data_IF_947238176568
#
_entry.id   IF_947238176568
#
_cell.length_a   1.000
_cell.length_b   1.000
_cell.length_c   1.000
_cell.angle_alpha   90.00
_cell.angle_beta   90.00
_cell.angle_gamma   90.00
#
_symmetry.space_group_name_H-M   'P 1'
#
loop_
_entity.id
_entity.type
_entity.pdbx_description
1 polymer ?
#
# COMPACT_ATOMS: atom_id res chain seq x y z
N UNK A 1 14.15 11.27 14.30
CA UNK A 1 14.57 10.52 14.91
C UNK A 1 14.96 10.90 17.08
N UNK A 2 15.64 11.71 17.19
CA UNK A 2 16.70 12.24 18.66
C UNK A 2 15.09 13.24 19.17
N UNK A 3 14.08 13.14 18.85
CA UNK A 3 13.13 14.49 19.45
C UNK A 3 12.55 13.47 20.39
N UNK A 4 12.67 13.50 21.63
CA UNK A 4 11.80 12.40 22.78
C UNK A 4 10.66 12.97 22.75
N UNK A 5 10.26 14.34 22.94
CA UNK A 5 8.45 14.57 22.60
C UNK A 5 8.02 14.26 21.32
N UNK A 6 8.84 13.78 20.47
CA UNK A 6 7.94 13.14 19.15
C UNK A 6 7.39 11.90 19.46
N UNK A 7 8.37 11.15 19.97
CA UNK A 7 7.85 9.88 20.36
C UNK A 7 6.98 9.76 21.47
N UNK A 8 7.18 10.55 22.10
CA UNK A 8 5.85 10.82 23.24
C UNK A 8 4.68 11.43 22.72
N UNK A 9 4.21 11.92 21.72
CA UNK A 9 3.20 12.44 20.95
C UNK A 9 2.66 10.94 20.52
N UNK A 10 3.26 10.43 19.36
CA UNK A 10 3.36 9.13 18.86
C UNK A 10 2.24 7.97 20.05
N UNK A 11 3.51 7.88 21.46
CA UNK A 11 2.91 7.09 22.49
C UNK A 11 1.01 8.18 23.07
N UNK A 12 1.13 9.15 22.81
CA UNK A 12 -0.04 9.38 23.96
C UNK A 12 -1.37 9.24 23.20
N UNK A 13 -0.82 9.73 21.27
CA UNK A 13 -2.32 9.53 20.31
C UNK A 13 -2.51 7.73 20.51
N UNK A 14 -1.47 6.84 20.16
CA UNK A 14 -1.76 5.40 20.41
C UNK A 14 -2.57 5.10 21.56
N UNK A 15 -2.03 5.21 22.91
CA UNK A 15 -2.65 5.43 23.63
C UNK A 15 -4.26 6.17 23.81
N UNK A 16 -4.76 6.22 23.49
CA UNK A 16 -6.19 7.35 23.24
C UNK A 16 -6.34 8.22 24.22
N UNK A 17 -5.14 9.10 24.06
CA UNK A 17 -5.32 10.47 24.78
C UNK A 17 -5.90 11.28 24.02
N UNK A 18 -6.72 12.32 24.47
CA UNK A 18 -7.33 13.77 23.42
C UNK A 18 -6.69 14.70 23.21
N UNK A 19 -6.37 15.66 22.14
CA UNK A 19 -5.66 16.94 21.95
C UNK A 19 -5.01 17.57 22.63
N UNK A 20 -5.94 17.90 23.84
CA UNK A 20 -6.20 18.81 24.98
C UNK A 20 -4.74 18.33 25.89
N UNK A 21 -4.62 16.90 25.70
CA UNK A 21 -3.73 15.85 26.81
C UNK A 21 -1.79 16.06 25.95
N UNK A 22 -1.93 17.04 24.71
CA UNK A 22 -0.70 16.93 24.30
C UNK A 22 -0.01 18.47 24.59
N UNK A 23 1.19 18.27 24.35
CA UNK A 23 1.64 19.43 24.68
C UNK A 23 1.44 20.78 23.56
N UNK A 24 0.51 21.40 23.76
CA UNK A 24 0.14 22.02 22.26
C UNK A 24 1.26 22.42 21.37
N UNK A 25 2.53 23.35 21.92
CA UNK A 25 3.05 23.64 21.18
C UNK A 25 4.06 22.50 20.32
N UNK A 26 4.54 21.58 21.19
CA UNK A 26 4.97 20.20 20.44
C UNK A 26 4.08 20.03 19.10
N UNK A 27 3.01 20.08 19.61
CA UNK A 27 2.40 18.83 18.59
C UNK A 27 1.50 20.18 17.45
N UNK A 28 1.81 21.46 17.84
CA UNK A 28 1.25 22.25 17.09
C UNK A 28 2.63 22.73 15.67
N UNK A 29 3.56 22.17 16.30
CA UNK A 29 5.04 21.95 15.18
C UNK A 29 4.89 21.27 14.85
N UNK A 30 4.90 20.17 15.45
CA UNK A 30 4.81 18.44 14.35
C UNK A 30 3.69 18.45 13.54
N UNK A 31 2.56 19.43 13.71
CA UNK A 31 1.28 19.47 12.45
C UNK A 31 2.08 20.66 11.21
N UNK A 32 2.41 21.67 11.87
CA UNK A 32 2.94 22.53 10.79
C UNK A 32 4.70 21.89 9.88
N UNK A 33 5.16 21.02 10.48
CA UNK A 33 5.76 20.58 9.41
C UNK A 33 5.53 18.80 9.00
N UNK A 34 4.12 18.56 9.17
CA UNK A 34 3.30 17.66 7.80
C UNK A 34 3.24 18.40 6.83
N UNK A 35 2.34 19.91 7.09
CA UNK A 35 1.46 20.04 6.33
C UNK A 35 2.92 21.30 5.41
N UNK A 36 3.39 21.33 5.90
CA UNK A 36 4.59 22.33 5.28
C UNK A 36 5.65 21.16 4.40
N UNK A 37 5.64 19.91 4.85
CA UNK A 37 6.01 18.93 3.96
C UNK A 37 4.96 18.41 2.66
N UNK A 38 4.00 18.58 3.04
CA UNK A 38 3.18 18.12 2.11
C UNK A 38 3.01 19.06 0.92
N UNK A 39 3.32 20.48 1.54
CA UNK A 39 3.30 21.75 0.43
C UNK A 39 4.16 21.97 -0.24
N UNK A 40 5.26 20.66 -0.54
CA UNK A 40 6.77 20.75 -0.51
C UNK A 40 7.63 21.98 -0.43
N UNK A 41 7.23 22.38 0.89
CA UNK A 41 8.23 23.27 1.59
C UNK A 41 8.89 22.74 2.49
N UNK A 42 10.54 23.73 2.83
CA UNK A 42 11.21 23.34 3.41
C UNK A 42 11.06 23.02 4.67
N UNK A 43 11.36 22.00 5.71
CA UNK A 43 11.13 21.55 6.87
C UNK A 43 13.07 20.64 7.59
N UNK A 44 12.69 20.97 8.71
CA UNK A 44 13.63 21.05 9.79
C UNK A 44 13.84 19.50 10.15
N UNK A 45 12.96 18.36 9.63
CA UNK A 45 13.01 17.27 9.45
C UNK A 45 11.91 16.65 8.85
N UNK A 46 12.28 15.13 8.18
CA UNK A 46 10.96 14.52 7.34
C UNK A 46 10.31 13.88 7.90
N UNK A 47 8.93 14.31 8.14
CA UNK A 47 7.46 13.66 8.78
C UNK A 47 7.71 12.12 8.64
N UNK A 48 8.25 11.50 8.54
CA UNK A 48 8.15 10.03 8.44
C UNK A 48 7.43 9.46 9.73
N UNK A 49 6.43 8.28 9.59
CA UNK A 49 5.78 7.62 10.74
C UNK A 49 5.50 8.72 11.49
N UNK A 50 4.95 9.60 11.39
CA UNK A 50 3.87 11.19 11.73
C UNK A 50 2.75 10.51 12.33
N UNK A 51 2.04 11.08 13.23
CA UNK A 51 0.58 10.69 14.06
C UNK A 51 0.02 12.44 14.02
N UNK A 52 -1.21 11.92 13.84
CA UNK A 52 -1.90 13.80 13.61
C UNK A 52 -3.52 12.88 14.25
N UNK A 53 -4.11 13.72 14.98
CA UNK A 53 -5.69 13.64 15.32
C UNK A 53 -6.37 13.69 13.82
N UNK A 54 -7.28 12.54 13.63
CA UNK A 54 -7.96 12.67 12.38
C UNK A 54 -8.83 13.72 11.59
N UNK A 55 -8.86 14.58 12.32
CA UNK A 55 -9.17 15.96 12.36
C UNK A 55 -8.26 16.84 12.06
N UNK A 56 -7.50 16.53 12.29
CA UNK A 56 -5.86 17.57 11.88
C UNK A 56 -5.18 17.04 10.51
N UNK A 57 -5.23 15.55 10.35
CA UNK A 57 -4.97 15.23 8.84
C UNK A 57 -5.99 15.54 7.95
N UNK A 58 -7.45 15.72 8.30
CA UNK A 58 -7.92 15.85 7.29
C UNK A 58 -7.61 17.51 6.98
N UNK A 59 -7.18 18.50 8.44
CA UNK A 59 -7.08 19.96 7.50
C UNK A 59 -5.92 20.05 6.83
N UNK A 60 -4.80 18.75 7.10
CA UNK A 60 -3.58 18.94 6.54
C UNK A 60 -3.61 18.99 5.03
N UNK A 61 -4.71 17.88 4.74
CA UNK A 61 -4.33 17.23 3.50
C UNK A 61 -5.77 17.91 2.78
N UNK A 62 -6.72 18.06 2.82
CA UNK A 62 -8.20 18.06 3.01
C UNK A 62 -8.59 19.30 3.39
N UNK A 63 -7.75 20.55 2.95
CA UNK A 63 -7.79 22.24 3.93
C UNK A 63 -9.15 22.73 3.19
N UNK A 64 -10.06 23.38 3.80
CA UNK A 64 -11.36 23.44 2.92
C UNK A 64 -12.49 22.70 3.50
N UNK A 65 -12.33 21.91 3.46
CA UNK A 65 -13.02 20.77 3.97
C UNK A 65 -13.09 19.78 4.72
N UNK A 66 -12.14 20.06 5.66
CA UNK A 66 -11.76 19.46 6.93
C UNK A 66 -12.99 19.06 7.96
N UNK A 67 -13.68 20.24 7.84
CA UNK A 67 -15.11 20.30 9.19
C UNK A 67 -15.89 19.27 8.70
N UNK A 68 -16.36 19.06 7.14
CA UNK A 68 -17.22 18.24 6.47
C UNK A 68 -17.19 17.03 6.48
N UNK A 69 -15.53 16.55 6.58
CA UNK A 69 -14.99 15.27 6.02
C UNK A 69 -15.00 15.05 7.56
N UNK A 70 -14.42 15.51 8.81
CA UNK A 70 -14.73 15.44 9.88
C UNK A 70 -16.02 14.34 10.30
N UNK A 71 -16.95 15.76 10.30
CA UNK A 71 -18.13 15.32 10.83
C UNK A 71 -19.07 13.88 9.84
N UNK A 72 -18.85 13.99 8.31
CA UNK A 72 -18.95 12.43 7.88
C UNK A 72 -18.41 11.47 8.18
N UNK A 73 -17.06 11.57 9.02
CA UNK A 73 -15.97 10.28 9.08
C UNK A 73 -16.63 9.99 10.82
N UNK A 74 -16.93 11.33 11.65
CA UNK A 74 -17.48 10.65 12.59
C UNK A 74 -19.39 10.17 12.44
N UNK A 75 -19.79 10.42 11.43
CA UNK A 75 -21.04 9.28 11.29
C UNK A 75 -21.14 8.48 10.47
N UNK A 76 -19.60 8.26 9.80
CA UNK A 76 -19.83 7.16 8.95
C UNK A 76 -20.55 7.11 7.99
N UNK A 77 -20.65 8.42 7.60
CA UNK A 77 -21.36 8.72 6.27
C UNK A 77 -20.44 8.91 4.93
N UNK A 78 -19.93 7.38 4.38
CA UNK A 78 -18.45 7.86 3.54
C UNK A 78 -18.99 8.18 2.28
N UNK A 79 -20.64 8.06 1.96
CA UNK A 79 -21.19 7.79 0.60
C UNK A 79 -20.77 10.40 0.28
N UNK A 80 -20.60 10.47 1.71
CA UNK A 80 -21.20 12.20 1.26
C UNK A 80 -18.97 12.18 1.57
N UNK A 81 -18.68 11.40 1.96
CA UNK A 81 -16.92 11.89 2.03
C UNK A 81 -16.38 11.27 0.58
N UNK A 82 -17.01 10.41 0.08
CA UNK A 82 -16.30 10.19 -1.16
C UNK A 82 -16.72 11.06 -2.16
N UNK A 83 -17.97 11.92 -2.39
CA UNK A 83 -18.04 12.61 -3.33
C UNK A 83 -17.07 13.99 -2.92
N UNK A 84 -16.85 14.45 -1.83
CA UNK A 84 -16.08 15.11 -1.65
C UNK A 84 -14.37 15.11 -2.47
N UNK A 85 -14.07 13.45 -2.19
CA UNK A 85 -12.68 13.23 -2.54
C UNK A 85 -12.91 12.86 -3.76
N UNK A 86 -13.90 13.00 -4.52
CA UNK A 86 -13.98 12.72 -6.22
C UNK A 86 -14.02 14.19 -6.65
N UNK A 87 -14.93 14.89 -6.48
CA UNK A 87 -15.03 15.96 -6.42
C UNK A 87 -13.32 16.68 -6.83
N UNK A 88 -12.83 17.01 -5.67
CA UNK A 88 -11.22 16.95 -5.35
C UNK A 88 -10.27 16.43 -6.69
N UNK A 89 -10.69 15.19 -6.91
CA UNK A 89 -10.09 14.59 -8.18
C UNK A 89 -10.51 14.83 -9.09
N UNK A 90 -11.42 15.23 -9.96
CA UNK A 90 -12.45 15.51 -10.82
C UNK A 90 -12.50 16.96 -11.33
N UNK A 91 -12.85 17.73 -10.31
CA UNK A 91 -12.79 18.82 -10.60
C UNK A 91 -11.69 19.88 -10.00
N UNK A 92 -10.55 19.98 -8.90
CA UNK A 92 -9.49 20.82 -8.58
C UNK A 92 -8.49 20.07 -8.71
N UNK A 93 -8.11 19.11 -9.94
CA UNK A 93 -6.72 19.21 -10.36
C UNK A 93 -6.03 18.57 -9.41
N UNK A 94 -6.43 17.83 -8.31
CA UNK A 94 -5.98 17.25 -7.28
C UNK A 94 -5.50 15.39 -7.35
N UNK A 95 -4.29 15.37 -7.14
CA UNK A 95 -4.06 14.25 -8.08
C UNK A 95 -3.16 13.08 -6.65
N UNK A 96 -4.02 12.21 -6.15
CA UNK A 96 -4.78 11.49 -5.12
C UNK A 96 -5.28 10.30 -5.57
N UNK A 97 -4.83 9.31 -4.56
CA UNK A 97 -5.53 7.44 -4.93
C UNK A 97 -5.94 7.83 -3.08
N UNK A 98 -7.29 6.60 -3.07
CA UNK A 98 -7.55 6.41 -1.67
C UNK A 98 -8.24 5.30 -1.88
N UNK A 99 -8.56 4.82 -0.46
CA UNK A 99 -9.46 3.56 -0.20
C UNK A 99 -9.94 3.64 0.94
N UNK A 100 -11.40 3.84 0.80
CA UNK A 100 -11.86 3.45 2.58
C UNK A 100 -12.52 1.78 2.12
N UNK A 101 -12.37 1.52 3.24
CA UNK A 101 -12.51 -0.03 3.96
C UNK A 101 -13.93 0.04 4.63
N UNK A 102 -14.81 -0.14 4.23
CA UNK A 102 -15.89 -0.21 5.10
C UNK A 102 -16.22 -0.91 6.08
N UNK A 103 -15.42 -2.49 6.55
CA UNK A 103 -15.07 -3.71 7.11
C UNK A 103 -14.29 -2.96 8.61
N UNK A 104 -13.27 -2.32 8.47
CA UNK A 104 -12.31 -1.86 9.77
C UNK A 104 -11.83 -0.31 9.59
N UNK A 105 -12.78 0.21 9.26
CA UNK A 105 -12.87 1.74 9.55
C UNK A 105 -11.64 2.19 9.50
N UNK A 106 -10.56 2.09 8.37
CA UNK A 106 -9.52 2.79 8.02
C UNK A 106 -9.54 3.07 6.33
N UNK A 107 -9.07 4.54 6.29
CA UNK A 107 -8.76 5.27 5.09
C UNK A 107 -7.57 5.51 4.57
N UNK A 108 -7.41 4.47 3.80
CA UNK A 108 -5.76 4.36 2.71
C UNK A 108 -5.97 6.03 2.10
N UNK A 109 -5.28 6.41 2.28
CA UNK A 109 -4.52 7.90 1.23
C UNK A 109 -2.94 7.62 0.76
N UNK A 110 -2.67 7.97 -0.57
CA UNK A 110 -1.60 7.73 -1.61
C UNK A 110 -1.40 9.19 -1.95
N UNK A 111 -0.83 10.12 -1.89
CA UNK A 111 -0.10 10.94 -2.24
C UNK A 111 1.07 11.03 -2.45
N UNK A 112 1.50 11.20 -4.04
CA UNK A 112 2.71 11.05 -4.31
C UNK A 112 3.59 10.19 -4.12
N UNK A 113 4.52 9.54 -3.47
CA UNK A 113 4.83 8.13 -3.02
C UNK A 113 4.86 8.00 -1.36
N UNK A 114 4.08 8.66 -0.91
CA UNK A 114 3.54 8.75 0.35
C UNK A 114 2.61 7.42 0.47
N UNK A 115 2.35 6.78 1.75
CA UNK A 115 1.01 6.50 2.15
C UNK A 115 0.70 6.76 3.45
N UNK A 116 -0.77 7.10 3.77
CA UNK A 116 -1.00 7.67 4.94
C UNK A 116 -1.97 6.39 5.33
N UNK A 117 -2.39 6.36 6.50
CA UNK A 117 -3.38 5.77 7.07
C UNK A 117 -4.04 6.43 8.02
N UNK A 118 -5.43 6.40 8.07
CA UNK A 118 -6.33 6.80 8.45
C UNK A 118 -7.20 5.47 9.57
N UNK A 119 -7.10 5.72 10.78
CA UNK A 119 -7.89 5.20 11.60
C UNK A 119 -8.67 5.68 12.36
N UNK A 120 -10.13 5.31 11.72
CA UNK A 120 -10.69 5.99 12.00
C UNK A 120 -12.12 6.07 13.14
N UNK A 121 -11.85 4.47 13.67
CA UNK A 121 -12.20 3.97 14.66
C UNK A 121 -11.44 4.83 16.43
N UNK A 122 -10.33 4.97 16.05
CA UNK A 122 -9.03 5.42 16.67
C UNK A 122 -8.98 6.93 16.79
N UNK A 123 -9.51 7.38 15.76
CA UNK A 123 -9.84 8.96 15.57
C UNK A 123 -8.42 9.55 15.29
N UNK A 124 -6.97 8.93 14.81
CA UNK A 124 -6.14 9.57 14.34
C UNK A 124 -5.41 8.82 12.94
N UNK A 125 -4.33 9.64 12.58
CA UNK A 125 -3.94 8.96 11.01
C UNK A 125 -2.19 9.30 11.24
N UNK A 126 -2.03 8.04 10.81
CA UNK A 126 -0.39 7.79 10.46
C UNK A 126 0.06 8.14 9.00
N UNK A 127 1.12 9.43 9.34
CA UNK A 127 1.28 9.79 8.01
C UNK A 127 2.55 9.54 7.12
N UNK A 128 2.92 9.14 6.17
CA UNK A 128 3.76 8.25 5.37
C UNK A 128 4.39 7.24 6.54
N UNK A 129 3.33 6.17 6.06
CA UNK A 129 3.25 5.27 6.84
C UNK A 129 4.91 3.88 6.07
N UNK A 130 5.44 4.60 5.27
CA UNK A 130 6.61 3.99 4.51
C UNK A 130 7.40 3.42 5.06
N UNK A 131 7.97 3.37 6.49
CA UNK A 131 8.89 2.98 7.27
C UNK A 131 8.17 2.14 7.99
N UNK A 132 6.83 1.87 8.70
CA UNK A 132 5.91 1.43 9.42
C UNK A 132 5.87 -0.31 8.90
N UNK A 133 5.74 -1.00 10.16
CA UNK A 133 5.51 -2.56 9.91
C UNK A 133 3.73 -2.69 9.64
N UNK A 134 3.42 -3.31 8.85
CA UNK A 134 1.72 -3.70 8.71
C UNK A 134 1.53 -4.44 9.58
N UNK A 135 0.35 -4.40 10.52
CA UNK A 135 -0.08 -4.89 11.77
C UNK A 135 -1.03 -5.49 11.25
N UNK A 136 -1.58 -5.98 10.42
CA UNK A 136 -2.52 -6.65 10.39
C UNK A 136 -3.21 -6.82 8.80
N UNK A 137 -3.64 -8.32 8.56
CA UNK A 137 -3.85 -8.82 6.83
C UNK A 137 -4.78 -7.64 6.35
N UNK A 138 -5.78 -7.30 7.19
CA UNK A 138 -6.98 -6.46 6.19
C UNK A 138 -6.25 -5.35 5.67
N UNK A 139 -5.59 -4.56 6.56
CA UNK A 139 -4.59 -3.36 6.10
C UNK A 139 -3.72 -3.91 5.24
N UNK A 140 -3.23 -5.31 5.34
CA UNK A 140 -2.68 -5.68 3.93
C UNK A 140 -3.23 -5.92 2.74
N UNK A 141 -4.49 -6.44 2.98
CA UNK A 141 -5.21 -6.46 1.66
C UNK A 141 -6.08 -5.05 1.14
N UNK A 142 -5.82 -4.13 1.71
CA UNK A 142 -6.46 -3.12 1.73
C UNK A 142 -5.60 -2.21 1.06
N UNK A 143 -4.15 -2.04 1.44
CA UNK A 143 -2.99 -1.50 0.32
C UNK A 143 -3.03 -2.72 -0.78
N UNK A 144 -2.80 -3.31 -0.97
CA UNK A 144 -3.05 -4.37 -2.14
C UNK A 144 -3.91 -3.96 -3.05
N UNK A 145 -5.24 -3.95 -2.60
CA UNK A 145 -6.61 -3.52 -3.19
C UNK A 145 -6.35 -1.95 -3.89
N UNK A 146 -5.47 -1.11 -3.03
CA UNK A 146 -5.17 0.48 -3.47
C UNK A 146 -3.67 0.21 -4.51
N UNK A 147 -3.12 -0.58 -4.56
CA UNK A 147 -2.01 -0.72 -5.20
C UNK A 147 -2.24 -1.19 -6.55
N UNK A 148 -2.75 -2.30 -6.45
CA UNK A 148 -4.05 -2.79 -7.72
C UNK A 148 -4.77 -1.85 -8.34
N UNK A 149 -5.67 -1.19 -7.82
CA UNK A 149 -6.07 -0.09 -8.54
C UNK A 149 -5.32 0.43 -9.69
N UNK A 150 -4.01 1.41 -9.00
CA UNK A 150 -3.16 1.89 -9.82
C UNK A 150 -2.45 1.57 -10.78
N UNK A 151 -1.85 0.23 -10.62
CA UNK A 151 -0.91 -0.25 -11.80
C UNK A 151 -2.17 -1.30 -12.23
N UNK A 152 -2.61 -2.45 -12.13
CA UNK A 152 -3.85 -3.39 -13.00
C UNK A 152 -5.05 -3.30 -12.40
N UNK A 153 -6.15 -2.73 -13.13
CA UNK A 153 -7.36 -3.69 -12.40
C UNK A 153 -7.97 -4.93 -12.49
N UNK A 154 -6.91 -5.62 -13.10
CA UNK A 154 -7.15 -7.25 -13.26
C UNK A 154 -5.99 -7.90 -12.62
N UNK A 155 -5.80 -7.69 -11.69
CA UNK A 155 -4.59 -8.32 -10.36
C UNK A 155 -6.12 -8.67 -10.06
N UNK A 156 -6.35 -10.21 -9.72
CA UNK A 156 -6.99 -10.57 -8.20
C UNK A 156 -6.54 -11.03 -6.95
N UNK A 157 -7.12 -9.95 -6.01
CA UNK A 157 -6.60 -10.40 -4.77
C UNK A 157 -7.91 -11.41 -4.00
N UNK A 158 -6.75 -12.02 -2.95
CA UNK A 158 -7.86 -12.60 -2.11
C UNK A 158 -7.14 -12.63 -0.57
N UNK A 159 -8.01 -12.59 0.54
CA UNK A 159 -7.34 -12.88 1.69
C UNK A 159 -7.62 -14.51 2.12
N UNK A 160 -6.43 -15.08 2.43
CA UNK A 160 -6.57 -16.56 3.02
C UNK A 160 -6.41 -16.18 4.25
N UNK A 161 -8.11 -16.53 5.53
CA UNK A 161 -7.93 -16.54 6.88
C UNK A 161 -6.37 -16.66 7.38
N UNK A 162 -5.79 -15.44 8.87
CA UNK A 162 -4.98 -15.64 9.01
C UNK A 162 -3.60 -16.30 8.71
N UNK A 163 -3.42 -16.14 7.27
CA UNK A 163 -2.43 -16.72 6.93
C UNK A 163 -1.73 -15.40 6.20
N UNK A 164 -2.08 -15.13 5.07
CA UNK A 164 -1.94 -14.03 3.47
C UNK A 164 -2.83 -13.60 3.05
N UNK A 165 -1.99 -12.79 2.03
CA UNK A 165 -3.07 -12.38 0.86
C UNK A 165 -2.35 -12.87 -0.24
N UNK A 166 -3.46 -13.62 -1.32
CA UNK A 166 -2.99 -14.26 -2.46
C UNK A 166 -3.47 -12.80 -3.78
N UNK A 167 -1.93 -13.06 -4.50
CA UNK A 167 -2.00 -11.68 -5.45
C UNK A 167 -2.09 -12.40 -6.55
N UNK A 168 -2.31 -13.16 -7.43
CA UNK A 168 -2.70 -13.60 -8.73
C UNK A 168 -2.62 -12.43 -10.05
N UNK A 169 -1.76 -12.69 -10.75
CA UNK A 169 -1.55 -12.30 -12.28
C UNK A 169 -1.76 -12.92 -13.13
N UNK A 170 -2.60 -12.48 -14.39
CA UNK A 170 -2.51 -13.40 -15.61
C UNK A 170 -2.34 -12.49 -17.29
N UNK A 171 -1.17 -13.62 -17.28
CA UNK A 171 -0.45 -13.02 -18.74
C UNK A 171 -1.32 -13.72 -19.93
N UNK A 172 -1.78 -13.66 -21.06
CA UNK A 172 -3.11 -14.20 -21.84
C UNK A 172 -2.05 -14.80 -23.00
N UNK A 173 -2.16 -16.10 -22.93
CA UNK A 173 -1.55 -16.74 -24.24
C UNK A 173 -0.69 -16.03 -25.46
N UNK A 174 -1.58 -15.39 -26.02
CA UNK A 174 -1.38 -14.32 -27.13
C UNK A 174 -0.35 -13.81 -26.98
N UNK A 175 -0.14 -13.18 -26.00
CA UNK A 175 0.90 -11.92 -25.26
C UNK A 175 2.48 -12.75 -25.50
N UNK A 176 2.05 -14.08 -24.47
CA UNK A 176 3.37 -15.21 -24.64
C UNK A 176 3.42 -15.60 -26.08
N UNK A 177 2.89 -15.89 -26.87
CA UNK A 177 3.30 -16.37 -28.14
C UNK A 177 4.04 -15.18 -29.49
N UNK A 178 3.40 -14.11 -29.10
CA UNK A 178 4.54 -12.87 -29.69
C UNK A 178 6.11 -12.64 -29.05
N UNK A 179 5.91 -13.38 -27.76
CA UNK A 179 7.61 -13.80 -27.28
C UNK A 179 8.69 -14.36 -27.44
N UNK A 180 7.74 -15.76 -27.43
CA UNK A 180 8.22 -16.80 -28.10
C UNK A 180 7.14 -17.62 -28.99
N UNK A 181 7.41 -17.51 -30.37
CA UNK A 181 6.47 -18.45 -31.34
C UNK A 181 6.31 -19.59 -30.84
N UNK A 182 7.28 -20.81 -30.19
CA UNK A 182 7.10 -21.84 -29.80
C UNK A 182 5.88 -21.88 -29.18
N UNK A 183 4.64 -23.05 -29.17
CA UNK A 183 4.00 -23.89 -28.64
C UNK A 183 4.10 -23.83 -27.31
N UNK A 184 3.41 -23.63 -26.35
CA UNK A 184 3.51 -24.32 -25.08
C UNK A 184 3.65 -25.63 -25.09
N UNK A 185 3.93 -26.65 -25.09
CA UNK A 185 4.09 -28.45 -25.00
C UNK A 185 4.01 -28.41 -23.26
N UNK A 186 3.27 -29.50 -22.73
CA UNK A 186 2.99 -29.38 -21.44
C UNK A 186 3.94 -30.11 -20.05
N UNK A 187 5.98 -29.84 -21.22
CA UNK A 187 6.86 -30.36 -20.38
C UNK A 187 6.98 -28.66 -19.81
N UNK A 188 6.55 -28.33 -18.71
CA UNK A 188 6.67 -27.47 -17.95
C UNK A 188 8.14 -27.35 -16.98
N UNK A 189 9.00 -27.93 -17.58
CA UNK A 189 10.58 -27.65 -16.88
C UNK A 189 10.98 -26.59 -17.86
N UNK A 190 10.68 -26.17 -19.18
CA UNK A 190 11.45 -25.12 -19.94
C UNK A 190 10.88 -23.46 -19.40
N UNK A 191 9.38 -23.19 -19.06
CA UNK A 191 9.05 -22.30 -19.04
C UNK A 191 9.41 -21.65 -17.46
N UNK A 192 9.14 -22.23 -16.94
CA UNK A 192 9.92 -21.96 -15.60
C UNK A 192 11.13 -21.16 -15.55
N UNK A 193 11.95 -22.43 -16.01
CA UNK A 193 13.34 -21.67 -16.35
C UNK A 193 13.14 -20.36 -17.52
N UNK A 194 12.57 -20.25 -18.23
CA UNK A 194 12.50 -18.82 -18.75
C UNK A 194 12.59 -17.52 -18.07
N UNK A 195 11.31 -18.02 -17.39
CA UNK A 195 10.85 -16.85 -15.83
C UNK A 195 12.12 -16.39 -14.95
N UNK A 196 12.64 -17.51 -14.79
CA UNK A 196 13.84 -17.78 -13.63
C UNK A 196 14.81 -17.18 -14.13
N UNK A 197 14.91 -17.50 -15.11
CA UNK A 197 16.59 -17.37 -16.32
C UNK A 197 16.35 -15.53 -16.68
N UNK A 198 14.79 -15.04 -17.25
CA UNK A 198 14.89 -13.59 -17.56
C UNK A 198 14.80 -12.72 -16.57
N UNK A 199 14.33 -13.32 -15.23
CA UNK A 199 13.90 -12.26 -14.34
C UNK A 199 13.86 -13.02 -12.48
N UNK A 200 15.33 -13.76 -13.13
CA UNK A 200 16.14 -13.84 -11.53
C UNK A 200 16.32 -13.35 -10.65
N UNK A 201 16.58 -11.88 -10.67
CA UNK A 201 16.34 -10.61 -9.74
C UNK A 201 15.43 -10.46 -9.07
N UNK A 202 14.39 -10.16 -9.74
CA UNK A 202 13.02 -9.86 -9.78
C UNK A 202 11.96 -10.99 -8.54
N UNK A 203 12.65 -12.28 -9.38
CA UNK A 203 11.82 -13.40 -8.21
C UNK A 203 12.50 -13.70 -7.43
N UNK A 204 13.81 -13.54 -7.21
CA UNK A 204 14.78 -13.49 -5.68
C UNK A 204 14.10 -12.74 -4.51
N UNK A 205 14.13 -11.26 -5.70
CA UNK A 205 13.67 -9.85 -4.72
C UNK A 205 12.09 -10.68 -4.53
N UNK A 206 10.94 -11.25 -5.07
CA UNK A 206 10.17 -11.55 -4.83
C UNK A 206 9.65 -12.51 -3.42
N UNK A 207 10.60 -13.66 -3.54
CA UNK A 207 11.36 -14.45 -2.72
C UNK A 207 11.37 -13.94 -1.79
N UNK A 208 11.65 -13.17 -0.99
CA UNK A 208 12.34 -12.35 0.22
C UNK A 208 10.67 -11.58 0.82
N UNK A 209 9.73 -11.54 -0.05
CA UNK A 209 8.58 -11.05 0.93
C UNK A 209 7.36 -11.89 0.43
N UNK A 210 7.59 -13.26 -0.09
CA UNK A 210 5.92 -13.68 -0.55
C UNK A 210 6.87 -15.16 0.59
N UNK A 211 5.61 -15.60 0.84
CA UNK A 211 5.65 -17.23 1.51
C UNK A 211 5.62 -18.41 0.70
N UNK A 212 5.36 -18.31 -0.65
CA UNK A 212 4.91 -18.80 -2.14
C UNK A 212 5.29 -17.79 -2.87
N UNK A 213 5.57 -18.46 -4.26
CA UNK A 213 5.42 -18.36 -5.45
C UNK A 213 4.98 -19.33 -6.36
N UNK A 214 4.15 -19.37 -7.05
CA UNK A 214 3.52 -20.40 -7.75
C UNK A 214 3.35 -19.36 -9.56
N UNK A 215 4.17 -19.91 -10.31
CA UNK A 215 4.26 -19.90 -11.66
C UNK A 215 3.89 -20.90 -12.08
N UNK A 216 2.91 -20.45 -13.24
CA UNK A 216 2.09 -21.59 -14.35
C UNK A 216 1.08 -21.92 -15.58
N UNK A 217 1.21 -22.80 -15.85
CA UNK A 217 0.42 -22.23 -16.95
C UNK A 217 -1.34 -22.47 -16.79
N UNK A 218 -2.44 -21.97 -17.05
CA UNK A 218 -3.69 -22.34 -16.43
C UNK A 218 -4.26 -22.92 -17.28
N UNK A 219 -5.41 -24.02 -17.75
CA UNK A 219 -6.15 -24.16 -18.35
C UNK A 219 -6.17 -23.57 -19.77
N UNK A 220 -6.20 -22.29 -20.26
CA UNK A 220 -6.08 -21.44 -21.72
C UNK A 220 -4.79 -21.02 -21.97
N UNK A 221 -3.62 -22.23 -21.17
CA UNK A 221 -1.96 -21.68 -21.76
C UNK A 221 -1.96 -20.25 -21.49
N UNK A 222 -2.21 -19.51 -20.69
CA UNK A 222 -2.15 -17.83 -19.84
C UNK A 222 -0.97 -18.76 -18.65
N UNK A 223 -0.25 -17.45 -19.04
CA UNK A 223 0.82 -17.80 -17.62
C UNK A 223 0.30 -16.73 -16.84
N UNK A 224 -0.11 -17.54 -15.32
CA UNK A 224 -1.22 -17.21 -14.12
C UNK A 224 0.89 -16.81 -12.66
N UNK A 225 0.37 -15.98 -12.23
CA UNK A 225 1.81 -15.58 -11.44
C UNK A 225 0.89 -15.20 -9.78
N UNK A 226 1.26 -16.45 -9.22
CA UNK A 226 0.48 -16.32 -8.02
C UNK A 226 1.18 -16.26 -7.00
N UNK A 227 1.31 -15.15 -5.79
CA UNK A 227 1.85 -14.65 -4.53
C UNK A 227 0.90 -14.91 -4.03
N UNK A 228 1.50 -15.57 -2.06
CA UNK A 228 1.32 -15.42 -0.95
C UNK A 228 2.34 -14.71 -0.07
N UNK A 229 1.77 -13.54 0.06
CA UNK A 229 2.40 -12.24 0.92
C UNK A 229 1.33 -12.78 2.17
N UNK A 230 2.60 -12.69 3.43
CA UNK A 230 2.25 -12.05 4.61
C UNK A 230 2.20 -11.02 5.75
N UNK A 231 2.30 -10.71 6.19
CA UNK A 231 2.71 -9.23 7.19
C UNK A 231 3.72 -10.14 7.90
N UNK A 232 4.39 -11.40 8.40
CA UNK A 232 5.66 -12.09 8.23
C UNK A 232 6.19 -12.27 7.00
N UNK A 233 7.26 -11.87 6.89
CA UNK A 233 8.26 -12.60 5.76
C UNK A 233 9.30 -13.54 6.21
N UNK A 234 9.35 -14.96 6.04
CA UNK A 234 10.07 -16.08 6.50
C UNK A 234 11.20 -15.92 5.64
N UNK A 235 12.23 -15.33 5.92
CA UNK A 235 13.54 -14.66 5.35
C UNK A 235 14.01 -15.94 4.62
N UNK A 236 14.49 -16.23 3.12
CA UNK A 236 14.69 -17.18 2.90
C UNK A 236 16.64 -18.10 3.55
N UNK A 237 16.49 -18.73 3.37
CA UNK A 237 18.01 -19.40 3.97
C UNK A 237 18.56 -19.21 5.44
N UNK A 238 18.33 -19.46 6.78
CA UNK A 238 19.60 -19.36 7.49
C UNK A 238 19.38 -17.88 8.27
N UNK A 239 18.32 -17.19 8.46
CA UNK A 239 18.24 -15.90 9.59
C UNK A 239 17.08 -16.09 10.35
N UNK A 240 17.15 -16.55 11.64
CA UNK A 240 16.05 -17.17 12.84
C UNK A 240 15.41 -15.08 12.54
N UNK A 241 15.79 -14.56 11.79
CA UNK A 241 14.62 -13.35 12.37
C UNK A 241 13.26 -13.38 11.21
N UNK A 242 12.66 -13.28 11.77
CA UNK A 242 11.29 -12.87 11.05
C UNK A 242 11.29 -11.67 10.71
N UNK A 243 11.13 -10.30 9.38
CA UNK A 243 11.32 -9.90 9.67
C UNK A 243 9.60 -9.07 9.04
N UNK A 244 9.12 -8.30 9.90
CA UNK A 244 7.70 -7.49 8.93
C UNK A 244 7.92 -6.93 8.48
N UNK A 245 6.41 -7.38 7.18
CA UNK A 245 6.18 -6.28 5.69
C UNK A 245 6.19 -4.95 6.45
N UNK A 246 6.80 -3.97 5.44
CA UNK A 246 6.88 -2.61 6.01
C UNK A 246 5.78 -2.07 4.50
N UNK A 247 5.06 -0.81 4.75
CA UNK A 247 4.73 0.00 3.39
C UNK A 247 5.24 0.06 2.22
N UNK A 248 6.65 0.53 2.29
CA UNK A 248 7.53 0.37 1.39
C UNK A 248 7.97 -0.96 0.51
N UNK A 249 7.25 -1.81 1.05
CA UNK A 249 8.02 -3.09 0.94
C UNK A 249 6.78 -3.58 -0.17
N UNK A 250 5.96 -3.17 0.13
CA UNK A 250 4.29 -3.55 -1.02
C UNK A 250 4.85 -2.92 -2.01
N UNK A 251 5.32 -1.14 -2.09
CA UNK A 251 5.26 -0.89 -3.18
C UNK A 251 5.92 -1.51 -4.45
N UNK A 252 7.73 -1.86 -3.81
CA UNK A 252 8.32 -2.50 -4.66
C UNK A 252 8.11 -4.41 -5.49
N UNK A 253 7.04 -4.55 -4.09
CA UNK A 253 6.34 -6.10 -4.81
C UNK A 253 5.48 -5.49 -5.92
N UNK A 254 4.33 -4.71 -5.86
CA UNK A 254 3.77 -4.22 -7.29
C UNK A 254 4.32 -3.47 -7.91
N UNK A 255 5.30 -3.08 -7.97
CA UNK A 255 6.55 -2.66 -8.76
C UNK A 255 6.92 -3.78 -9.61
N UNK A 256 7.49 -4.80 -9.46
CA UNK A 256 8.26 -5.76 -10.03
C UNK A 256 6.82 -6.03 -10.34
N UNK A 257 5.57 -6.83 -10.17
CA UNK A 257 4.68 -7.37 -10.41
C UNK A 257 4.49 -6.74 -12.24
N UNK A 258 4.17 -4.90 -11.91
CA UNK A 258 3.88 -4.30 -13.15
C UNK A 258 4.90 -4.27 -14.20
N UNK A 259 6.31 -4.31 -13.98
CA UNK A 259 7.36 -4.64 -14.58
C UNK A 259 7.06 -6.10 -15.34
N UNK A 260 6.63 -6.68 -14.33
CA UNK A 260 6.41 -8.46 -15.30
C UNK A 260 5.61 -8.47 -16.19
N UNK A 261 4.44 -7.53 -15.88
CA UNK A 261 3.02 -7.52 -16.61
C UNK A 261 3.15 -6.54 -17.54
N UNK A 262 4.55 -5.02 -17.57
CA UNK A 262 4.30 -4.71 -18.94
C UNK A 262 5.41 -5.29 -19.96
N UNK A 263 6.23 -6.07 -19.14
CA UNK A 263 7.20 -6.34 -20.14
C UNK A 263 6.76 -7.62 -21.24
N UNK A 264 5.96 -8.13 -20.96
CA UNK A 264 5.17 -9.30 -21.25
C UNK A 264 3.84 -9.04 -21.90
N UNK A 265 2.98 -8.02 -21.42
CA UNK A 265 1.65 -7.67 -22.17
C UNK A 265 1.90 -6.06 -22.75
N UNK A 266 2.23 -4.98 -22.39
CA UNK A 266 2.42 -3.81 -23.22
C UNK A 266 3.34 -4.19 -24.66
N UNK A 267 4.48 -4.01 -24.41
CA UNK A 267 5.57 -4.01 -25.21
C UNK A 267 5.29 -5.32 -26.33
N UNK A 268 4.59 -6.18 -25.98
CA UNK A 268 4.01 -7.18 -26.79
C UNK A 268 2.38 -7.21 -27.23
N UNK A 269 1.56 -6.18 -27.42
CA UNK A 269 0.26 -5.99 -27.82
C UNK A 269 0.58 -5.49 -29.03
#
# INVERSE_FOLDING_TARGET
PMCYHRFLLALRLLNGLGIEDQPEFCYGVHKDIIFRDFRNKTVIYKPNDAYLYLIDFFDVFFHGDYRKLNKFFSKKDFKEANKIFDDRINNRDEHFQYLLTDEKEFMLFKYDEKIHVAFIKENYALCNANRENITDLELLLGLCKLFARIYFPEIKLKLIPNDCVEIKTIIPKEALQKISPTEPTEEDSKRDKYIWNVFPSELDTLSQFSKEINIYLDKKKNLAIRLHIGIESEGILNQSKRMLLRYRDLRLIFNILYRLYNDFYILHI
#
